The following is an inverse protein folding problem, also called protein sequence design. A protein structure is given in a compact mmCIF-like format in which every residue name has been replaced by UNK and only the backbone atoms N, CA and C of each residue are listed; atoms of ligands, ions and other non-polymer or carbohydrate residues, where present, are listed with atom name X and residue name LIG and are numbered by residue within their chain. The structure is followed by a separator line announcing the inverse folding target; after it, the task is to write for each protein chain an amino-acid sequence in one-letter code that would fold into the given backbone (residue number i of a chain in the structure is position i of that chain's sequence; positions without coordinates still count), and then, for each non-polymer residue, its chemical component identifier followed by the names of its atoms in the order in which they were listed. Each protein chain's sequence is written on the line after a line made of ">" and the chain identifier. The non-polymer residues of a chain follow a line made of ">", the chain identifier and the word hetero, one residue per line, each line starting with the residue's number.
data_IF_456238265084
#
_entry.id   IF_456238265084
#
_cell.length_a   1.000
_cell.length_b   1.000
_cell.length_c   1.000
_cell.angle_alpha   90.00
_cell.angle_beta   90.00
_cell.angle_gamma   90.00
#
_symmetry.space_group_name_H-M   'P 1'
#
loop_
_entity.id
_entity.type
_entity.pdbx_description
1 polymer ?
#
# COMPACT_ATOMS: atom_id res chain seq x y z
N UNK A 1 -8.93 -6.64 9.03
CA UNK A 1 -9.99 -7.52 8.41
C UNK A 1 -9.54 -6.67 6.74
N UNK A 2 -9.22 -5.57 6.43
CA UNK A 2 -9.07 -5.30 4.86
C UNK A 2 -7.42 -5.19 4.68
N UNK A 3 -6.75 -5.48 5.36
CA UNK A 3 -5.51 -5.38 5.34
C UNK A 3 -5.11 -7.22 4.46
N UNK A 4 -5.98 -7.87 4.35
CA UNK A 4 -5.67 -9.37 4.31
C UNK A 4 -5.78 -9.17 2.61
N UNK A 5 -6.09 -8.62 1.92
CA UNK A 5 -6.16 -8.83 0.53
C UNK A 5 -5.81 -7.32 -0.05
N UNK A 6 -5.22 -7.28 -1.24
CA UNK A 6 -5.05 -5.50 -2.01
C UNK A 6 -5.81 -4.89 -1.90
N UNK A 7 -5.70 -3.65 -1.71
CA UNK A 7 -6.18 -2.57 -2.08
C UNK A 7 -6.86 -2.18 -3.00
N UNK A 8 -7.01 -2.47 -4.28
CA UNK A 8 -7.48 -2.17 -5.83
C UNK A 8 -7.68 -3.66 -6.17
N UNK A 9 -7.79 -4.90 -5.82
CA UNK A 9 -7.92 -6.36 -6.25
C UNK A 9 -8.24 -7.03 -5.15
N UNK A 10 -9.06 -8.02 -6.16
CA UNK A 10 -9.36 -9.42 -5.06
C UNK A 10 -8.29 -9.96 -4.92
N UNK A 11 -6.59 -9.88 -5.03
CA UNK A 11 -6.02 -10.81 -4.61
C UNK A 11 -5.32 -10.88 -3.26
N UNK A 12 -5.73 -11.98 -2.37
CA UNK A 12 -5.14 -11.83 -1.07
C UNK A 12 -3.68 -11.59 -1.00
N UNK A 13 -2.76 -11.60 -1.97
CA UNK A 13 -1.71 -11.14 -1.61
C UNK A 13 -1.34 -9.84 -1.66
N UNK A 14 -0.68 -9.23 -0.81
CA UNK A 14 -0.81 -7.84 0.35
C UNK A 14 1.02 -7.88 0.70
N UNK A 15 2.34 -8.29 -0.20
CA UNK A 15 3.83 -8.44 -0.09
C UNK A 15 4.03 -6.98 -0.22
N UNK A 16 3.09 -6.25 -0.67
CA UNK A 16 3.83 -4.58 -1.08
C UNK A 16 2.73 -3.69 -0.33
N UNK A 17 2.91 -2.70 -0.55
CA UNK A 17 2.48 -1.61 0.62
C UNK A 17 2.80 -0.26 -0.65
N UNK A 18 2.06 0.96 -0.17
CA UNK A 18 1.99 2.44 -0.76
C UNK A 18 2.06 2.94 0.78
N UNK A 19 3.13 3.51 0.94
CA UNK A 19 3.26 4.39 2.14
C UNK A 19 2.95 5.72 1.79
N UNK A 20 2.64 6.70 1.38
CA UNK A 20 1.99 7.36 0.47
C UNK A 20 0.05 7.18 0.98
N UNK A 21 -0.22 6.37 0.87
CA UNK A 21 -1.87 6.44 1.19
C UNK A 21 -1.85 5.54 2.35
N UNK A 22 -0.89 4.77 2.89
CA UNK A 22 -1.05 3.56 4.43
C UNK A 22 -1.59 2.31 3.23
N UNK A 23 -1.61 1.92 2.10
CA UNK A 23 -2.21 1.10 1.91
C UNK A 23 -1.87 0.02 1.28
N UNK A 24 -1.92 -1.79 1.58
CA UNK A 24 -1.36 -2.63 0.97
C UNK A 24 -1.76 -3.37 -0.61
N UNK A 25 -1.10 -3.73 -1.21
CA UNK A 25 -1.03 -3.96 -2.71
C UNK A 25 -0.42 -5.49 -2.95
N UNK A 26 -0.66 -6.25 -4.30
CA UNK A 26 -0.29 -7.48 -4.63
C UNK A 26 0.98 -7.01 -5.54
N UNK A 27 1.91 -7.93 -6.27
CA UNK A 27 2.47 -8.13 -6.57
C UNK A 27 2.24 -6.84 -7.55
N UNK A 28 1.33 -7.27 -8.89
CA UNK A 28 0.58 -6.53 -10.14
C UNK A 28 0.26 -5.36 -9.37
N UNK A 29 -0.28 -5.10 -8.48
CA UNK A 29 -1.04 -3.48 -7.97
C UNK A 29 -0.07 -2.90 -7.59
N UNK A 30 1.10 -3.03 -7.45
CA UNK A 30 2.39 -2.13 -6.88
C UNK A 30 2.81 -1.70 -8.13
N UNK A 31 3.49 -2.62 -9.36
CA UNK A 31 3.90 -2.34 -10.26
C UNK A 31 2.95 -0.99 -11.10
N UNK A 32 1.73 -1.03 -11.42
CA UNK A 32 0.81 0.30 -11.69
C UNK A 32 0.85 1.08 -10.96
N UNK A 33 1.22 1.12 -9.56
CA UNK A 33 1.44 2.31 -8.66
C UNK A 33 2.30 2.96 -9.17
N UNK A 34 3.84 2.48 -9.21
CA UNK A 34 5.25 2.53 -9.32
C UNK A 34 4.87 3.37 -10.86
N UNK A 35 4.25 2.80 -11.91
CA UNK A 35 4.16 3.86 -13.15
C UNK A 35 3.61 5.42 -13.08
N UNK A 36 2.46 5.56 -12.01
CA UNK A 36 2.59 6.66 -11.66
C UNK A 36 3.93 7.99 -11.03
N UNK A 37 4.89 7.33 -11.20
CA UNK A 37 5.53 7.92 -10.63
C UNK A 37 5.79 8.23 -8.78
N UNK A 38 6.70 8.73 -8.02
CA UNK A 38 7.06 8.43 -6.61
C UNK A 38 6.18 9.51 -5.91
N UNK A 39 5.95 10.84 -7.13
CA UNK A 39 4.78 12.04 -5.96
C UNK A 39 3.64 11.54 -6.17
N UNK A 40 3.05 10.61 -6.89
CA UNK A 40 1.95 9.75 -7.06
C UNK A 40 1.67 9.22 -5.95
N UNK A 41 2.58 8.09 -6.09
CA UNK A 41 2.50 7.00 -5.28
C UNK A 41 4.14 6.35 -4.76
N UNK A 42 4.06 6.59 -3.94
CA UNK A 42 5.61 5.82 -3.41
C UNK A 42 5.06 3.96 -3.16
N UNK A 43 6.13 3.14 -3.05
CA UNK A 43 5.79 2.13 -3.39
C UNK A 43 6.91 1.22 -2.46
N UNK A 44 6.85 0.59 -1.76
CA UNK A 44 7.80 -0.04 -1.11
C UNK A 44 7.16 -2.01 -0.72
N UNK A 45 8.41 -2.59 -0.88
CA UNK A 45 7.91 -4.06 -0.36
C UNK A 45 7.98 -4.14 1.15
N UNK A 46 7.18 -5.28 1.45
CA UNK A 46 7.32 -5.43 3.36
C UNK A 46 8.34 -6.14 3.81
N UNK A 47 9.18 -6.73 2.91
CA UNK A 47 10.13 -7.84 3.08
C UNK A 47 11.82 -7.17 2.71
N UNK A 48 11.96 -6.59 1.62
CA UNK A 48 12.85 -6.40 0.45
C UNK A 48 13.31 -5.24 0.97
N UNK A 49 12.35 -4.17 1.34
CA UNK A 49 13.05 -2.96 0.93
C UNK A 49 12.79 -2.38 2.63
N UNK A 50 14.11 -1.21 2.28
CA UNK A 50 14.03 -0.50 4.22
C UNK A 50 12.91 0.46 4.13
N UNK A 51 12.46 0.55 5.58
CA UNK A 51 11.62 1.59 5.77
C UNK A 51 12.03 2.74 6.51
N UNK A 52 11.79 3.80 6.37
CA UNK A 52 11.29 4.97 7.18
C UNK A 52 11.07 5.05 8.97
N UNK A 53 11.08 5.62 9.64
CA UNK A 53 9.84 5.64 10.51
C UNK A 53 8.65 6.32 10.49
N UNK A 54 9.11 7.51 9.46
CA UNK A 54 7.76 8.18 8.51
C UNK A 54 6.86 7.07 7.57
N UNK A 55 7.67 6.57 6.91
CA UNK A 55 6.81 5.38 6.58
C UNK A 55 6.05 4.69 6.93
N UNK A 56 6.65 3.55 8.51
CA UNK A 56 6.06 2.89 8.93
C UNK A 56 4.76 3.68 9.93
N UNK A 57 4.67 4.76 10.26
CA UNK A 57 3.71 5.43 10.75
C UNK A 57 2.61 5.53 9.56
N UNK A 58 3.05 6.17 8.70
CA UNK A 58 1.86 6.26 7.63
C UNK A 58 1.20 5.19 7.24
N UNK A 59 1.62 3.62 7.05
CA UNK A 59 1.38 2.21 7.45
C UNK A 59 0.24 2.35 8.69
N UNK A 60 0.83 2.64 9.93
CA UNK A 60 -0.10 2.51 10.98
C UNK A 60 -1.49 2.98 11.32
N UNK A 61 -1.06 4.44 11.02
CA UNK A 61 -2.30 5.40 10.66
C UNK A 61 -3.29 5.01 9.71
N UNK A 62 -2.96 4.09 8.43
CA UNK A 62 -3.51 4.23 7.35
C UNK A 62 -4.26 2.86 7.39
N UNK A 63 -4.46 2.10 6.30
CA UNK A 63 -4.89 0.78 6.16
C UNK A 63 -6.03 0.89 5.40
N UNK A 64 -6.44 -0.22 4.48
CA UNK A 64 -7.03 -0.49 3.32
C UNK A 64 -8.52 -0.46 4.14
N UNK A 65 -8.52 -0.44 5.27
CA UNK A 65 -9.90 -0.37 5.30
C UNK A 65 -10.62 0.68 5.32
N UNK A 66 -9.56 1.72 6.15
CA UNK A 66 -9.58 3.21 6.43
C UNK A 66 -9.68 3.90 4.77
N UNK A 67 -8.85 4.04 4.00
CA UNK A 67 -8.75 4.07 2.50
C UNK A 67 -10.08 3.86 1.63
N UNK A 68 -10.36 3.01 1.71
CA UNK A 68 -11.71 2.06 1.17
C UNK A 68 -12.66 3.18 1.54
N UNK A 69 -13.28 3.62 3.07
CA UNK A 69 -14.14 4.32 3.09
C UNK A 69 -13.94 5.94 3.32
N UNK A 70 -12.25 6.52 2.69
CA UNK A 70 -12.14 7.49 2.48
C UNK A 70 -12.58 8.12 1.06
N UNK A 71 -12.76 6.64 0.17
CA UNK A 71 -12.84 6.64 -1.16
C UNK A 71 -14.47 6.39 -1.82
N UNK A 72 -15.15 6.31 -0.45
CA UNK A 72 -16.41 6.36 -0.88
C UNK A 72 -17.25 7.22 -0.51
#
# INVERSE_FOLDING_TARGET
>A
PSNTHCSDCPSPDTSWASPTYGILLCLTCSGRHRSLGVNHSFVRSLTMDDWSLSQIVSMLEGGNGQWKGFRE
#
